data_IF_390272154305
#
_entry.id   IF_390272154305
#
_cell.length_a   1.000
_cell.length_b   1.000
_cell.length_c   1.000
_cell.angle_alpha   90.00
_cell.angle_beta   90.00
_cell.angle_gamma   90.00
#
_symmetry.space_group_name_H-M   'P 1'
#
loop_
_entity.id
_entity.type
_entity.pdbx_description
1 polymer ?
#
# COMPACT_ATOMS: atom_id res chain seq x y z
N UNK A 1 11.90 -50.05 3.69
CA UNK A 1 13.04 -49.41 3.89
C UNK A 1 11.64 -47.79 3.09
N UNK A 2 11.50 -46.66 4.11
CA UNK A 2 10.61 -45.94 3.72
C UNK A 2 10.42 -45.14 2.29
N UNK A 3 8.96 -45.42 1.59
CA UNK A 3 8.55 -45.01 0.27
C UNK A 3 8.69 -43.54 0.53
N UNK A 4 8.77 -42.92 -0.99
CA UNK A 4 8.14 -41.20 -1.07
C UNK A 4 7.39 -40.76 -0.72
N UNK A 5 6.47 -41.97 -0.82
CA UNK A 5 4.62 -41.90 -0.83
C UNK A 5 4.59 -41.63 0.96
N UNK A 6 5.16 -42.87 1.31
CA UNK A 6 5.03 -42.61 2.97
C UNK A 6 5.40 -41.86 3.71
N UNK A 7 6.74 -40.93 3.41
CA UNK A 7 7.57 -39.49 3.30
C UNK A 7 6.30 -38.35 3.19
N UNK A 8 5.50 -38.12 2.29
CA UNK A 8 4.72 -37.34 2.29
C UNK A 8 3.51 -37.34 2.70
N UNK A 9 2.85 -38.46 2.73
CA UNK A 9 1.61 -38.95 3.67
C UNK A 9 2.08 -38.29 4.72
N UNK A 10 3.04 -38.51 5.42
CA UNK A 10 3.79 -37.98 7.15
C UNK A 10 3.70 -36.72 7.45
N UNK A 11 4.58 -35.97 6.22
CA UNK A 11 4.74 -34.40 5.95
C UNK A 11 3.00 -33.93 6.10
N UNK A 12 1.46 -34.49 5.13
CA UNK A 12 0.93 -34.00 5.30
C UNK A 12 0.03 -34.26 6.48
N UNK A 13 0.29 -35.23 7.50
CA UNK A 13 -0.34 -35.70 8.53
C UNK A 13 0.52 -34.44 9.73
N UNK A 14 1.46 -34.06 9.28
CA UNK A 14 2.10 -33.16 10.26
C UNK A 14 1.38 -31.93 9.96
N UNK A 15 1.39 -31.34 8.86
CA UNK A 15 1.08 -30.30 8.14
C UNK A 15 -0.56 -30.10 8.80
N UNK A 16 -1.29 -31.04 8.72
CA UNK A 16 -2.51 -31.14 9.63
C UNK A 16 -2.90 -30.58 10.66
N UNK A 17 -1.71 -31.12 11.64
CA UNK A 17 -1.85 -30.88 12.69
C UNK A 17 -1.08 -29.55 13.31
N UNK A 18 -0.06 -28.68 12.12
CA UNK A 18 0.13 -27.46 12.28
C UNK A 18 -0.59 -26.65 12.05
N UNK A 19 -1.53 -27.10 11.26
CA UNK A 19 -3.05 -26.26 10.86
C UNK A 19 -3.91 -26.18 11.60
N UNK A 20 -3.95 -27.41 13.02
CA UNK A 20 -5.11 -27.61 13.76
C UNK A 20 -6.37 -28.10 13.14
N UNK A 21 -6.12 -28.68 12.16
CA UNK A 21 -7.20 -29.63 11.64
C UNK A 21 -7.16 -31.03 12.22
N UNK A 22 -6.01 -31.46 13.25
CA UNK A 22 -5.89 -32.74 13.38
C UNK A 22 -5.63 -32.73 15.17
N UNK A 23 -5.81 -31.65 16.00
CA UNK A 23 -5.75 -31.31 17.12
C UNK A 23 -6.03 -32.54 18.30
N UNK A 24 -7.07 -33.13 18.11
CA UNK A 24 -8.06 -34.30 18.57
C UNK A 24 -6.79 -35.29 18.81
N UNK A 25 -5.93 -35.66 17.95
CA UNK A 25 -4.97 -36.97 17.98
C UNK A 25 -3.77 -36.57 18.57
N UNK A 26 -3.21 -35.34 18.78
CA UNK A 26 -2.07 -34.94 19.40
C UNK A 26 -2.45 -34.94 21.02
N UNK A 27 -1.39 -35.74 21.48
CA UNK A 27 -0.93 -35.33 22.84
C UNK A 27 -0.99 -34.14 23.55
N UNK A 28 -0.63 -34.14 24.89
CA UNK A 28 -0.28 -32.56 25.53
C UNK A 28 0.83 -32.12 24.75
N UNK A 29 1.58 -33.21 24.98
CA UNK A 29 2.53 -32.71 24.79
C UNK A 29 2.74 -31.98 23.06
N UNK A 30 2.77 -33.06 22.42
CA UNK A 30 2.68 -32.43 20.78
C UNK A 30 2.20 -31.11 20.63
N UNK A 31 0.93 -30.79 21.16
CA UNK A 31 0.19 -30.21 21.39
C UNK A 31 0.73 -28.29 22.03
N UNK A 32 1.59 -28.89 22.66
CA UNK A 32 2.60 -27.78 23.91
C UNK A 32 3.73 -27.50 22.40
N UNK A 33 4.65 -28.09 22.14
CA UNK A 33 5.42 -28.45 20.71
C UNK A 33 4.90 -27.02 19.90
N UNK A 34 4.11 -27.74 19.21
CA UNK A 34 3.67 -27.28 18.23
C UNK A 34 2.57 -25.66 18.30
N UNK A 35 2.56 -25.21 19.90
CA UNK A 35 1.86 -24.26 19.74
C UNK A 35 3.50 -23.48 20.01
N UNK A 36 4.52 -23.84 20.62
CA UNK A 36 5.63 -23.06 20.72
C UNK A 36 6.55 -23.01 19.19
N UNK A 37 6.49 -24.01 18.25
CA UNK A 37 6.95 -23.39 17.30
C UNK A 37 6.32 -22.89 16.35
N UNK A 38 4.92 -22.56 16.30
CA UNK A 38 3.47 -21.52 15.78
C UNK A 38 4.65 -20.19 16.49
N UNK A 39 4.33 -20.27 17.52
CA UNK A 39 4.98 -19.11 18.24
C UNK A 39 6.29 -18.29 17.54
N UNK A 40 6.76 -19.11 17.87
CA UNK A 40 8.43 -18.64 16.93
C UNK A 40 8.17 -18.62 15.92
N UNK A 41 7.84 -19.28 15.46
CA UNK A 41 7.72 -18.67 13.77
C UNK A 41 6.94 -17.57 13.26
N UNK A 42 6.07 -17.31 14.01
CA UNK A 42 4.85 -16.44 14.09
C UNK A 42 5.41 -15.01 13.92
N UNK A 43 6.81 -14.53 15.59
CA UNK A 43 6.82 -14.12 15.94
C UNK A 43 8.36 -13.75 14.84
N UNK A 44 8.84 -14.38 14.21
CA UNK A 44 9.56 -14.71 12.91
C UNK A 44 9.51 -13.28 11.64
N UNK A 45 8.06 -14.00 11.75
CA UNK A 45 7.71 -13.36 10.15
C UNK A 45 7.32 -12.01 10.43
N UNK A 46 6.12 -11.46 11.33
CA UNK A 46 5.85 -10.22 12.12
C UNK A 46 7.50 -9.70 11.92
N UNK A 47 8.08 -10.08 12.58
CA UNK A 47 9.06 -9.00 13.00
C UNK A 47 9.66 -8.46 12.05
N UNK A 48 10.21 -9.81 10.68
CA UNK A 48 10.11 -9.38 9.58
C UNK A 48 9.63 -8.71 8.85
N UNK A 49 8.34 -8.84 8.79
CA UNK A 49 7.31 -8.15 8.24
C UNK A 49 6.99 -6.45 8.92
N UNK A 50 7.27 -5.78 9.59
CA UNK A 50 7.27 -5.09 10.46
C UNK A 50 8.49 -4.01 9.70
N UNK A 51 9.91 -5.11 9.94
CA UNK A 51 11.00 -4.44 9.89
C UNK A 51 10.84 -3.82 8.29
N UNK A 52 10.77 -4.14 7.37
CA UNK A 52 10.30 -4.24 5.90
C UNK A 52 9.26 -3.24 5.69
N UNK A 53 8.55 -2.88 6.32
CA UNK A 53 7.80 -1.85 6.37
C UNK A 53 7.96 -0.77 6.36
N UNK A 54 8.74 -0.70 7.74
CA UNK A 54 9.23 0.70 8.75
C UNK A 54 10.54 0.87 7.61
N UNK A 55 11.79 -0.10 6.50
CA UNK A 55 11.97 0.09 5.59
C UNK A 55 11.45 0.98 4.87
N UNK A 56 10.78 0.49 3.91
CA UNK A 56 9.69 1.05 3.22
C UNK A 56 9.05 3.04 3.41
N UNK A 57 8.55 2.82 4.60
CA UNK A 57 8.09 4.19 4.81
C UNK A 57 9.40 5.45 4.93
N UNK A 58 10.60 5.17 5.37
CA UNK A 58 11.73 5.72 5.44
C UNK A 58 11.94 6.04 4.32
N UNK A 59 12.18 5.10 3.16
CA UNK A 59 12.48 5.38 1.90
C UNK A 59 11.50 6.17 1.40
N UNK A 60 10.00 6.45 1.40
CA UNK A 60 8.83 7.24 0.83
C UNK A 60 9.40 8.36 1.42
N UNK A 61 9.49 8.62 2.97
CA UNK A 61 10.15 9.76 3.52
C UNK A 61 11.04 10.75 2.69
N UNK A 62 12.51 10.23 2.90
CA UNK A 62 13.13 10.51 2.05
C UNK A 62 12.81 11.20 0.78
N UNK A 63 12.25 10.11 -0.33
CA UNK A 63 11.54 10.60 -1.59
C UNK A 63 11.03 12.28 -1.65
N UNK A 64 10.02 11.78 -0.37
CA UNK A 64 9.16 13.06 -0.35
C UNK A 64 9.86 14.14 0.40
N UNK A 65 11.18 14.15 0.92
CA UNK A 65 12.12 15.40 1.20
C UNK A 65 12.79 15.83 -0.06
N UNK A 66 13.28 14.63 -0.93
CA UNK A 66 13.85 14.98 -2.13
C UNK A 66 13.03 15.73 -3.96
N UNK A 67 11.56 15.26 -3.28
CA UNK A 67 10.70 16.17 -4.41
C UNK A 67 9.95 17.71 -4.01
N UNK A 68 10.20 17.69 -2.24
CA UNK A 68 9.95 18.84 -1.90
C UNK A 68 11.01 19.93 -2.22
N UNK A 69 12.45 19.64 -1.88
CA UNK A 69 13.23 20.10 -1.97
C UNK A 69 13.16 20.73 -3.70
N UNK A 70 13.31 19.49 -4.96
CA UNK A 70 13.80 20.02 -6.14
C UNK A 70 12.36 20.92 -6.59
N UNK A 71 10.99 20.60 -6.03
CA UNK A 71 9.96 21.61 -6.32
C UNK A 71 10.15 23.47 -6.03
N UNK A 72 11.22 23.19 -4.85
CA UNK A 72 10.84 24.50 -4.51
C UNK A 72 12.56 25.60 -5.36
N UNK A 73 13.01 24.42 -5.77
CA UNK A 73 14.46 24.44 -7.14
C UNK A 73 14.05 24.91 -8.21
N UNK A 74 13.11 24.41 -9.01
CA UNK A 74 12.45 24.56 -9.56
C UNK A 74 11.13 25.95 -9.39
N UNK A 75 10.76 26.13 -8.77
CA UNK A 75 9.75 27.09 -8.34
C UNK A 75 10.70 28.85 -8.97
N UNK A 76 12.06 28.66 -8.00
CA UNK A 76 13.06 29.83 -7.96
C UNK A 76 13.11 30.09 -9.21
N UNK A 77 13.02 29.09 -10.24
CA UNK A 77 13.46 29.23 -12.09
C UNK A 77 12.28 29.50 -12.77
N UNK A 78 11.03 29.52 -12.26
CA UNK A 78 9.54 29.45 -12.86
C UNK A 78 9.72 31.16 -12.75
N UNK A 79 10.13 31.55 -11.67
CA UNK A 79 10.31 33.47 -11.52
C UNK A 79 11.33 34.30 -12.50
N UNK A 80 12.12 33.25 -13.24
CA UNK A 80 13.17 34.07 -13.78
C UNK A 80 12.74 34.36 -15.48
N UNK A 81 12.03 34.35 -15.92
CA UNK A 81 11.86 34.91 -17.35
C UNK A 81 11.35 36.22 -17.71
N UNK A 82 11.41 37.07 -18.41
CA UNK A 82 11.13 38.54 -18.06
C UNK A 82 9.69 38.96 -19.35
N UNK A 83 8.50 38.37 -18.92
CA UNK A 83 7.51 38.68 -19.31
C UNK A 83 7.06 39.95 -19.29
N UNK A 84 7.05 41.18 -19.83
CA UNK A 84 6.29 42.13 -18.73
C UNK A 84 4.89 42.17 -19.55
N UNK A 85 3.80 42.78 -18.25
CA UNK A 85 2.37 42.41 -18.41
C UNK A 85 2.18 43.96 -18.31
N UNK A 86 1.44 44.53 -19.22
CA UNK A 86 0.99 46.38 -18.91
C UNK A 86 0.51 45.95 -17.83
N UNK A 87 0.37 47.34 -17.03
CA UNK A 87 -0.32 47.93 -15.80
C UNK A 87 -1.48 47.75 -16.63
N UNK A 88 -2.92 47.77 -16.58
CA UNK A 88 -3.82 48.01 -18.03
C UNK A 88 -5.38 47.79 -16.84
N UNK A 89 -5.53 48.56 -16.68
CA UNK A 89 -6.92 48.49 -15.61
C UNK A 89 -7.91 48.34 -16.90
N UNK A 90 -8.43 47.31 -17.10
CA UNK A 90 -9.09 46.48 -18.32
C UNK A 90 -10.81 46.61 -17.44
N UNK A 91 -11.46 48.24 -17.63
CA UNK A 91 -12.64 48.16 -16.94
C UNK A 91 -13.78 46.91 -17.93
N UNK A 92 -14.33 45.88 -16.73
CA UNK A 92 -14.88 44.55 -17.18
C UNK A 92 -16.37 45.14 -18.02
N UNK A 93 -16.28 45.54 -19.20
CA UNK A 93 -17.58 45.28 -20.00
C UNK A 93 -18.38 44.09 -19.50
N UNK A 94 -19.42 43.99 -18.78
CA UNK A 94 -20.54 42.97 -18.65
C UNK A 94 -20.63 42.94 -20.33
N UNK A 95 -20.61 42.00 -21.14
CA UNK A 95 -21.27 41.09 -22.03
C UNK A 95 -22.65 40.02 -21.63
N UNK A 96 -23.52 40.70 -22.47
CA UNK A 96 -24.60 40.14 -22.07
C UNK A 96 -24.81 38.69 -22.65
N UNK A 97 -24.60 37.36 -22.37
CA UNK A 97 -24.83 36.09 -22.75
C UNK A 97 -26.25 35.59 -22.43
N UNK A 98 -26.82 35.07 -23.25
CA UNK A 98 -28.16 34.43 -23.74
C UNK A 98 -27.56 32.60 -23.62
N UNK A 99 -27.06 32.35 -22.80
CA UNK A 99 -27.05 30.98 -21.68
C UNK A 99 -28.54 30.69 -21.28
N UNK A 100 -29.22 30.28 -22.25
CA UNK A 100 -30.10 29.20 -21.58
C UNK A 100 -29.93 27.27 -20.85
N UNK A 101 -28.70 27.58 -19.50
CA UNK A 101 -29.15 26.00 -19.14
C UNK A 101 -30.22 25.78 -18.96
N UNK A 102 -31.31 24.98 -19.79
CA UNK A 102 -32.39 23.96 -19.83
C UNK A 102 -32.59 22.76 -20.52
N UNK A 103 -32.62 21.55 -19.39
CA UNK A 103 -33.49 20.42 -20.64
C UNK A 103 -33.71 20.23 -21.64
N UNK A 104 -33.27 19.99 -22.76
CA UNK A 104 -34.05 19.41 -23.89
C UNK A 104 -35.65 19.52 -23.65
N UNK A 105 -36.60 19.69 -23.58
CA UNK A 105 -38.21 19.19 -24.18
C UNK A 105 -37.95 18.34 -24.91
N UNK A 106 -38.57 16.97 -24.54
CA UNK A 106 -39.48 15.83 -25.31
C UNK A 106 -39.92 16.01 -26.42
N UNK A 107 -39.81 16.02 -27.57
CA UNK A 107 -40.72 15.76 -28.57
C UNK A 107 -41.50 14.58 -28.38
N UNK A 108 -42.98 14.58 -28.08
CA UNK A 108 -43.95 13.44 -28.47
C UNK A 108 -44.19 13.81 -29.98
#
# INVERSE_FOLDING_TARGET
MVTMVEKIEMLEVHNQKLMGKSVAFCSLQEQKEIATQIEKSLHIVRSRKAKLYEDEVEKLKAKERELKDERVRLSGRVGEEPSGMPSGSKEKEDVETDLSIGFPKSRS
#
